data_IF_628553607236
#
_entry.id   IF_628553607236
#
_cell.length_a   1.000
_cell.length_b   1.000
_cell.length_c   1.000
_cell.angle_alpha   90.00
_cell.angle_beta   90.00
_cell.angle_gamma   90.00
#
_symmetry.space_group_name_H-M   'P 1'
#
loop_
_entity.id
_entity.type
_entity.pdbx_description
1 polymer ?
#
# COMPACT_ATOMS: atom_id res chain seq x y z
N UNK A 1 2.72 13.56 12.78
CA UNK A 1 2.24 12.55 12.24
C UNK A 1 2.88 11.18 11.94
N UNK A 2 2.37 10.05 12.23
CA UNK A 2 2.69 9.01 11.97
C UNK A 2 1.62 8.48 10.57
N UNK A 3 2.01 8.37 8.94
CA UNK A 3 0.92 7.75 8.25
C UNK A 3 1.76 6.00 7.76
N UNK A 4 0.81 4.82 7.94
CA UNK A 4 0.96 3.53 7.52
C UNK A 4 0.55 3.17 6.26
N UNK A 5 1.87 3.38 5.16
CA UNK A 5 1.85 3.07 4.03
C UNK A 5 2.11 1.66 3.41
N UNK A 6 1.41 1.28 2.60
CA UNK A 6 1.65 -0.09 1.74
C UNK A 6 2.91 -0.06 0.36
N UNK A 7 3.89 -0.52 0.31
CA UNK A 7 4.73 0.16 -0.84
C UNK A 7 5.21 -1.51 -1.77
N UNK A 8 5.10 -1.74 -3.35
CA UNK A 8 5.19 -2.45 -3.70
C UNK A 8 6.47 -1.83 -4.58
N UNK A 9 7.62 -2.36 -4.95
CA UNK A 9 8.19 -2.51 -6.25
C UNK A 9 8.05 -2.97 -7.21
N UNK A 10 6.84 -2.82 -8.46
CA UNK A 10 6.41 -3.52 -8.97
C UNK A 10 5.92 -2.55 -10.01
N UNK A 11 5.89 -2.22 -11.30
CA UNK A 11 4.78 -1.26 -11.99
C UNK A 11 3.79 -2.52 -12.95
N UNK A 12 3.68 -3.69 -12.35
CA UNK A 12 2.96 -4.72 -12.92
C UNK A 12 1.72 -4.76 -12.28
N UNK A 13 0.45 -3.15 -12.29
CA UNK A 13 -0.79 -3.03 -11.77
C UNK A 13 -1.49 -4.13 -11.51
N UNK A 14 -1.50 -5.31 -12.17
CA UNK A 14 -2.56 -6.66 -12.12
C UNK A 14 -1.49 -7.76 -10.48
N UNK A 15 -0.08 -7.51 -10.76
CA UNK A 15 -0.02 -8.00 -9.80
C UNK A 15 0.36 -7.48 -8.29
N UNK A 16 0.74 -6.55 -8.76
CA UNK A 16 0.31 -5.59 -7.32
C UNK A 16 -0.91 -5.82 -6.58
N UNK A 17 -2.32 -5.74 -7.55
CA UNK A 17 -3.43 -5.44 -7.02
C UNK A 17 -3.18 -6.82 -6.29
N UNK A 18 -2.91 -8.28 -6.51
CA UNK A 18 -2.81 -9.56 -6.32
C UNK A 18 -2.50 -9.52 -5.10
N UNK A 19 -1.18 -9.40 -4.61
CA UNK A 19 -0.18 -9.51 -4.23
C UNK A 19 -0.87 -8.33 -2.60
N UNK A 20 -1.14 -7.15 -3.00
CA UNK A 20 -2.01 -6.33 -1.80
C UNK A 20 -3.33 -7.29 -0.96
N UNK A 21 -3.89 -7.36 -2.48
CA UNK A 21 -5.18 -7.81 -2.34
C UNK A 21 -5.71 -8.96 -0.82
N UNK A 22 -3.93 -10.45 -1.17
CA UNK A 22 -3.78 -11.38 -0.48
C UNK A 22 -3.19 -10.71 0.93
N UNK A 23 -2.15 -9.78 0.93
CA UNK A 23 -1.79 -9.14 2.27
C UNK A 23 -2.49 -8.68 3.44
N UNK A 24 -3.54 -7.94 2.54
CA UNK A 24 -4.59 -7.12 3.40
C UNK A 24 -5.93 -7.91 3.58
N UNK A 25 -6.22 -9.29 3.03
CA UNK A 25 -7.33 -9.69 2.84
C UNK A 25 -8.06 -9.94 4.46
N UNK A 26 -7.72 -9.87 5.18
CA UNK A 26 -8.48 -10.01 6.75
C UNK A 26 -8.70 -8.49 7.26
N UNK A 27 -8.49 -7.34 6.63
CA UNK A 27 -8.48 -5.80 6.71
C UNK A 27 -10.67 -5.51 6.47
N UNK A 28 -11.25 -6.02 5.32
CA UNK A 28 -12.11 -6.25 4.85
C UNK A 28 -13.23 -7.17 6.02
N UNK A 29 -12.63 -8.24 6.61
CA UNK A 29 -13.42 -8.90 7.76
C UNK A 29 -13.49 -8.43 9.04
N UNK A 30 -13.09 -7.38 9.31
CA UNK A 30 -12.69 -6.46 10.66
C UNK A 30 -13.84 -5.54 10.37
N UNK A 31 -14.90 -5.67 11.83
CA UNK A 31 -16.14 -4.26 11.14
C UNK A 31 -15.36 -3.10 11.46
N UNK A 32 -14.50 -2.77 12.53
CA UNK A 32 -13.44 -1.43 12.56
C UNK A 32 -13.03 -0.98 11.08
N UNK A 33 -12.27 -2.15 10.60
CA UNK A 33 -11.73 -1.15 8.61
C UNK A 33 -13.19 -1.44 7.81
N UNK A 34 -14.08 -2.27 7.89
CA UNK A 34 -14.74 -2.48 6.90
C UNK A 34 -15.78 -0.83 7.00
N UNK A 35 -16.05 -0.36 8.44
CA UNK A 35 -16.50 0.91 8.24
C UNK A 35 -16.08 1.94 8.08
N UNK A 36 -14.27 2.03 8.40
CA UNK A 36 -13.23 3.14 8.01
C UNK A 36 -14.06 3.22 6.03
N UNK A 37 -13.66 1.84 5.85
CA UNK A 37 -13.45 1.80 4.44
C UNK A 37 -14.84 2.54 3.34
N UNK A 38 -15.94 2.31 4.46
CA UNK A 38 -17.27 2.88 4.12
C UNK A 38 -17.34 4.24 4.37
N UNK A 39 -16.47 4.83 4.98
CA UNK A 39 -16.60 5.83 5.29
C UNK A 39 -15.90 7.08 4.37
N UNK A 40 -14.81 6.01 3.64
CA UNK A 40 -14.24 6.92 2.61
C UNK A 40 -14.11 6.57 0.78
N UNK A 41 -15.92 6.37 1.51
CA UNK A 41 -16.84 5.74 0.22
C UNK A 41 -16.22 4.21 -0.59
N UNK A 42 -15.96 3.88 0.08
CA UNK A 42 -15.48 2.55 -0.42
C UNK A 42 -15.92 0.92 0.68
N UNK A 43 -17.48 0.64 0.34
CA UNK A 43 -17.75 -0.37 1.05
C UNK A 43 -17.52 -1.59 0.76
N UNK A 44 -17.24 -2.30 2.08
CA UNK A 44 -16.88 -3.58 1.80
C UNK A 44 -17.64 -4.56 1.51
N UNK A 45 -17.65 -5.76 0.84
CA UNK A 45 -18.65 -6.80 0.59
C UNK A 45 -19.05 -7.43 1.67
N UNK A 46 -19.99 -7.92 1.57
CA UNK A 46 -20.35 -8.98 3.12
C UNK A 46 -19.54 -10.07 3.18
N UNK A 47 -19.31 -10.53 2.40
CA UNK A 47 -17.99 -11.63 3.04
C UNK A 47 -16.32 -10.80 2.99
N UNK A 48 -16.33 -9.32 3.13
CA UNK A 48 -14.89 -8.71 3.26
C UNK A 48 -14.31 -8.43 2.10
N UNK A 49 -14.59 -9.05 0.86
CA UNK A 49 -14.34 -8.46 -0.10
C UNK A 49 -14.06 -6.83 -0.73
N UNK A 50 -13.23 -6.83 -0.82
CA UNK A 50 -12.34 -4.87 -1.19
C UNK A 50 -12.90 -5.28 -2.99
N UNK A 51 -13.05 -3.80 -3.26
CA UNK A 51 -13.52 -3.59 -4.45
C UNK A 51 -11.50 -3.55 -4.79
N UNK A 52 -11.28 -3.67 -6.23
CA UNK A 52 -10.00 -3.28 -6.84
C UNK A 52 -9.40 -2.09 -6.87
N UNK A 53 -10.16 -1.16 -6.75
CA UNK A 53 -9.97 0.59 -6.38
C UNK A 53 -9.74 0.64 -5.14
N UNK A 54 -10.61 0.24 -4.21
CA UNK A 54 -10.26 0.28 -2.22
C UNK A 54 -8.67 -0.30 -2.25
N UNK A 55 -8.47 -1.74 -3.05
CA UNK A 55 -6.85 -2.18 -3.02
C UNK A 55 -5.99 -1.37 -2.83
N UNK A 56 -6.24 -0.79 -4.42
CA UNK A 56 -5.29 -0.09 -5.15
C UNK A 56 -4.94 1.32 -4.84
N UNK A 57 -6.26 1.97 -4.09
CA UNK A 57 -5.96 3.55 -3.10
C UNK A 57 -5.14 3.00 -2.01
N UNK A 58 -4.70 1.73 -1.44
CA UNK A 58 -4.02 1.75 -0.41
C UNK A 58 -2.63 1.29 -0.30
N UNK A 59 -2.19 1.03 -1.70
CA UNK A 59 -1.05 0.61 -1.84
C UNK A 59 0.28 1.90 -2.90
N UNK A 60 1.34 1.71 -2.43
CA UNK A 60 1.85 2.87 -3.35
C UNK A 60 3.19 1.72 -4.19
N UNK A 61 2.58 2.37 -5.38
CA UNK A 61 3.15 0.87 -6.45
C UNK A 61 4.17 1.65 -7.48
N UNK A 62 4.94 0.99 -8.29
CA UNK A 62 5.38 1.94 -9.42
C UNK A 62 7.25 1.26 -9.69
N UNK A 63 7.86 2.86 -10.27
CA UNK A 63 9.55 2.40 -10.58
C UNK A 63 10.02 3.07 -9.43
N UNK A 64 11.24 2.95 -9.01
CA UNK A 64 11.70 3.23 -7.56
C UNK A 64 11.23 4.99 -7.56
N UNK A 65 11.81 6.10 -8.66
CA UNK A 65 11.26 7.28 -8.88
C UNK A 65 10.25 7.44 -8.63
N UNK A 66 8.77 6.45 -8.82
CA UNK A 66 7.49 6.43 -8.64
C UNK A 66 7.26 6.97 -7.38
N UNK A 67 7.76 6.04 -6.63
CA UNK A 67 7.32 5.32 -5.36
C UNK A 67 8.07 6.62 -4.24
N UNK A 68 9.78 7.17 -4.82
CA UNK A 68 10.10 8.23 -4.04
C UNK A 68 9.37 9.56 -4.31
N UNK A 69 9.01 9.68 -5.43
CA UNK A 69 8.36 10.88 -5.33
C UNK A 69 6.97 10.70 -4.65
N UNK A 70 6.36 9.55 -4.44
CA UNK A 70 5.46 9.64 -3.75
C UNK A 70 5.74 9.52 -2.12
N UNK A 71 6.40 9.44 -1.79
CA UNK A 71 6.77 9.51 -0.43
C UNK A 71 7.07 10.59 -0.09
N UNK A 72 8.22 11.61 -1.29
CA UNK A 72 8.02 12.81 -0.61
C UNK A 72 7.22 13.70 -0.52
N UNK A 73 5.89 13.67 -1.48
CA UNK A 73 4.77 14.37 -1.25
C UNK A 73 3.74 14.00 0.10
N UNK A 74 4.05 12.87 0.34
CA UNK A 74 3.64 12.55 1.24
C UNK A 74 4.26 13.04 3.02
N UNK A 75 5.26 12.90 2.86
CA UNK A 75 6.02 14.33 3.72
C UNK A 75 5.65 15.44 3.96
N UNK A 76 6.25 16.19 2.34
CA UNK A 76 6.06 17.14 2.31
C UNK A 76 4.44 18.06 2.66
N UNK A 77 3.56 16.74 2.75
CA UNK A 77 1.74 17.26 3.61
C UNK A 77 1.67 17.32 5.20
N UNK A 78 2.72 17.58 5.44
CA UNK A 78 2.65 17.86 7.06
C UNK A 78 2.83 16.48 7.95
N UNK A 79 3.48 15.09 7.06
CA UNK A 79 3.86 14.05 8.06
C UNK A 79 5.04 13.79 7.91
N UNK A 80 5.58 13.41 9.29
CA UNK A 80 6.53 13.84 9.87
C UNK A 80 7.21 12.36 9.38
N UNK A 81 6.64 11.07 9.76
CA UNK A 81 7.01 9.51 9.52
C UNK A 81 6.03 8.82 8.17
N UNK A 82 6.92 8.16 7.63
CA UNK A 82 6.31 7.01 6.90
C UNK A 82 6.70 5.75 7.43
N UNK A 83 5.95 4.85 7.79
CA UNK A 83 5.42 3.36 8.43
C UNK A 83 5.42 2.73 7.02
N UNK A 84 6.78 2.22 6.74
CA UNK A 84 6.67 1.25 5.09
C UNK A 84 6.29 -0.06 5.38
N UNK A 85 5.37 -0.82 4.85
CA UNK A 85 4.97 -1.72 4.86
C UNK A 85 5.21 -2.50 3.35
N UNK A 86 6.28 -3.32 3.42
CA UNK A 86 6.67 -3.90 1.96
C UNK A 86 5.48 -5.07 1.66
N UNK A 87 5.25 -5.02 0.14
CA UNK A 87 4.24 -5.40 -0.52
C UNK A 87 4.98 -6.66 -1.45
N UNK A 88 5.26 -8.05 -1.27
CA UNK A 88 5.90 -9.09 -1.86
C UNK A 88 4.94 -9.23 -3.11
N UNK A 89 5.97 -9.24 -4.25
CA UNK A 89 4.81 -9.58 -5.54
C UNK A 89 5.54 -10.39 -6.60
N UNK A 90 7.11 -10.73 -6.36
CA UNK A 90 7.51 -11.92 -6.95
C UNK A 90 8.96 -12.04 -6.43
N UNK A 91 9.59 -11.45 -5.52
CA UNK A 91 10.59 -11.84 -4.92
C UNK A 91 11.17 -11.09 -3.28
N UNK A 92 10.31 -11.10 -2.25
CA UNK A 92 10.35 -10.64 -1.41
C UNK A 92 11.51 -10.23 -0.73
N UNK A 93 12.37 -10.99 -1.12
CA UNK A 93 14.06 -10.60 -0.14
C UNK A 93 14.70 -9.73 -1.21
N UNK A 94 14.74 -9.49 -2.72
CA UNK A 94 15.10 -8.53 -3.63
C UNK A 94 14.16 -7.29 -3.27
N UNK A 95 13.30 -7.19 -3.28
CA UNK A 95 12.30 -6.36 -3.69
C UNK A 95 12.31 -5.52 -2.13
N UNK A 96 12.57 -6.36 -0.63
CA UNK A 96 12.48 -5.52 0.69
C UNK A 96 13.75 -4.95 0.17
N UNK A 97 14.73 -5.37 0.13
CA UNK A 97 16.23 -5.02 -0.19
C UNK A 97 16.44 -3.47 -1.28
N UNK A 98 15.34 -3.99 -2.16
CA UNK A 98 15.32 -2.88 -3.31
C UNK A 98 14.45 -1.17 -2.07
N UNK A 99 13.31 -1.84 -1.51
CA UNK A 99 13.40 -0.37 -0.79
C UNK A 99 13.57 0.08 -0.05
N UNK A 100 14.36 -0.81 0.90
CA UNK A 100 15.39 -0.37 1.92
C UNK A 100 16.50 0.67 1.68
N UNK A 101 16.80 0.18 0.33
CA UNK A 101 17.34 1.26 -0.19
C UNK A 101 17.46 2.55 -0.76
N UNK A 102 16.20 2.62 -1.78
CA UNK A 102 14.80 3.71 -1.95
C UNK A 102 15.27 4.39 -1.03
N UNK A 103 14.27 4.25 0.21
CA UNK A 103 14.66 5.06 1.92
C UNK A 103 15.10 5.47 1.95
N UNK A 104 16.65 4.66 2.12
CA UNK A 104 18.33 5.13 2.92
C UNK A 104 18.49 6.30 1.79
N UNK A 105 17.92 6.49 0.23
CA UNK A 105 18.30 7.75 -0.49
C UNK A 105 17.64 8.90 -0.44
N UNK A 106 16.23 8.86 -0.13
CA UNK A 106 15.41 9.94 0.07
C UNK A 106 15.76 11.19 0.76
#
# INVERSE_FOLDING_TARGET
>A
MVAHVLAAMSDDHQAVLEATRKQIASYGRLPFYASMFADADFPVGPDGTMSDELVNSLVISGTPEAIAARFGELLSSGLDELLVLPVAVKDAASERTQLARLIGQL
#
